data_IF_037258104038
#
_entry.id   IF_037258104038
#
_cell.length_a   1.000
_cell.length_b   1.000
_cell.length_c   1.000
_cell.angle_alpha   90.00
_cell.angle_beta   90.00
_cell.angle_gamma   90.00
#
_symmetry.space_group_name_H-M   'P 1'
#
loop_
_entity.id
_entity.type
_entity.pdbx_description
1 polymer ?
#
# COMPACT_ATOMS: atom_id res chain seq x y z
N UNK A 1 7.43 1.52 25.78
CA UNK A 1 7.97 1.37 24.79
C UNK A 1 7.82 1.66 23.34
N UNK A 2 8.43 2.32 23.11
CA UNK A 2 8.02 3.74 21.96
C UNK A 2 8.19 2.86 20.77
N UNK A 3 7.29 2.66 20.46
CA UNK A 3 6.24 2.00 18.62
C UNK A 3 6.17 3.77 18.01
N UNK A 4 7.32 4.54 18.24
CA UNK A 4 7.33 5.70 16.95
C UNK A 4 7.24 5.21 15.59
N UNK A 5 5.95 5.55 14.77
CA UNK A 5 5.99 4.81 13.25
C UNK A 5 7.71 5.62 12.79
N UNK A 6 8.48 4.41 12.63
CA UNK A 6 9.94 4.47 12.17
C UNK A 6 9.67 5.81 10.95
N UNK A 7 10.79 6.40 10.80
CA UNK A 7 10.73 6.81 9.20
C UNK A 7 11.36 5.62 8.12
N UNK A 8 10.74 5.45 7.27
CA UNK A 8 11.51 4.43 6.19
C UNK A 8 12.73 4.35 5.92
N UNK A 9 13.60 3.32 6.05
CA UNK A 9 15.10 3.58 5.60
C UNK A 9 15.04 2.38 4.81
N UNK A 10 15.70 2.48 3.67
CA UNK A 10 15.71 1.73 2.67
C UNK A 10 17.34 1.05 2.73
N UNK A 11 18.00 0.69 3.49
CA UNK A 11 19.38 0.48 3.69
C UNK A 11 19.25 -0.84 4.21
N UNK A 12 20.07 -2.05 3.59
CA UNK A 12 19.87 -3.44 4.02
C UNK A 12 18.77 -4.09 4.16
N UNK A 13 17.26 -4.00 3.31
CA UNK A 13 15.68 -4.16 3.70
C UNK A 13 15.12 -5.22 2.91
N UNK A 14 14.52 -5.93 3.39
CA UNK A 14 14.06 -6.94 2.55
C UNK A 14 12.82 -6.08 2.03
N UNK A 15 12.72 -6.54 0.70
CA UNK A 15 12.20 -5.78 0.04
C UNK A 15 10.61 -6.36 -0.53
N UNK A 16 9.21 -6.20 -0.90
CA UNK A 16 8.30 -6.98 -1.92
C UNK A 16 8.23 -5.77 -2.82
N UNK A 17 8.76 -6.14 -4.15
CA UNK A 17 8.92 -5.67 -5.30
C UNK A 17 7.49 -5.17 -5.99
N UNK A 18 7.23 -3.91 -6.67
CA UNK A 18 6.05 -4.00 -7.58
C UNK A 18 5.95 -4.99 -8.40
N UNK A 19 4.90 -5.29 -8.60
CA UNK A 19 3.69 -6.24 -9.60
C UNK A 19 2.37 -6.14 -9.39
N UNK A 20 2.22 -5.44 -10.82
CA UNK A 20 0.48 -5.55 -11.02
C UNK A 20 -0.10 -6.86 -11.20
N UNK A 21 -1.22 -6.51 -10.31
CA UNK A 21 -2.29 -7.92 -10.29
C UNK A 21 -2.16 -8.14 -9.07
N UNK A 22 -0.41 -8.51 -8.56
CA UNK A 22 -0.08 -9.21 -7.31
C UNK A 22 0.08 -8.61 -6.23
N UNK A 23 0.79 -7.40 -6.86
CA UNK A 23 0.56 -6.40 -5.14
C UNK A 23 -0.50 -5.63 -4.91
N UNK A 24 -1.38 -6.50 -4.53
CA UNK A 24 -2.66 -6.04 -3.90
C UNK A 24 -2.22 -6.45 -2.15
N UNK A 25 -3.46 -5.75 -1.39
CA UNK A 25 -3.82 -5.42 -0.01
C UNK A 25 -2.78 -7.15 0.27
N UNK A 26 -3.78 -8.25 0.18
CA UNK A 26 -3.58 -9.66 0.95
C UNK A 26 -1.88 -10.21 0.64
N UNK A 27 -1.52 -9.51 -0.52
CA UNK A 27 -0.12 -10.11 -0.97
C UNK A 27 1.40 -9.52 0.12
N UNK A 28 0.84 -7.96 0.04
CA UNK A 28 1.66 -6.86 1.03
C UNK A 28 1.54 -7.68 2.46
N UNK A 29 0.40 -7.94 2.80
CA UNK A 29 -0.26 -8.12 4.08
C UNK A 29 0.62 -9.71 4.42
N UNK A 30 0.84 -10.42 3.48
CA UNK A 30 1.36 -11.78 3.71
C UNK A 30 3.39 -11.54 3.50
N UNK A 31 3.68 -11.00 2.76
CA UNK A 31 4.89 -10.80 2.78
C UNK A 31 5.15 -9.71 3.79
N UNK A 32 4.91 -9.24 4.95
CA UNK A 32 5.09 -8.64 5.80
C UNK A 32 4.86 -9.76 7.13
N UNK A 33 4.10 -10.72 7.03
CA UNK A 33 4.11 -11.74 7.68
C UNK A 33 5.12 -12.21 7.58
N UNK A 34 5.90 -12.94 6.43
CA UNK A 34 6.99 -13.08 6.57
C UNK A 34 8.40 -13.13 6.44
N UNK A 35 7.89 -11.33 6.59
CA UNK A 35 9.57 -10.63 7.40
C UNK A 35 9.71 -9.76 6.79
N UNK A 36 9.07 -9.42 5.52
CA UNK A 36 9.23 -8.04 4.89
C UNK A 36 9.71 -6.73 5.50
N UNK A 37 10.69 -5.96 5.62
CA UNK A 37 10.78 -4.88 5.70
C UNK A 37 9.40 -3.61 5.08
N UNK A 38 9.65 -4.10 3.82
CA UNK A 38 8.94 -2.77 3.07
C UNK A 38 8.10 -3.54 1.81
N UNK A 39 7.08 -3.21 1.45
CA UNK A 39 6.14 -3.38 0.72
C UNK A 39 5.30 -2.57 -0.48
N UNK A 40 5.98 -2.88 -1.52
CA UNK A 40 5.52 -2.24 -2.64
C UNK A 40 4.04 -2.57 -3.14
N UNK A 41 3.35 -1.19 -3.77
CA UNK A 41 2.02 -1.54 -4.23
C UNK A 41 2.32 -1.50 -5.59
N UNK A 42 1.16 -2.30 -5.67
CA UNK A 42 1.11 -2.23 -7.55
C UNK A 42 1.01 -1.30 -8.07
N UNK A 43 1.92 -1.03 -9.32
CA UNK A 43 2.19 0.16 -10.03
C UNK A 43 0.78 0.73 -10.64
N UNK A 44 0.28 1.84 -10.48
CA UNK A 44 -1.12 3.02 -10.43
C UNK A 44 -0.67 3.86 -11.16
N UNK A 45 -1.39 4.37 -12.30
CA UNK A 45 -1.51 5.46 -13.29
C UNK A 45 -1.69 6.83 -12.16
N UNK A 46 -1.20 7.75 -11.96
CA UNK A 46 -1.50 8.97 -11.75
C UNK A 46 -3.04 9.78 -12.17
N UNK A 47 -3.60 9.80 -13.37
CA UNK A 47 -4.56 10.39 -14.24
C UNK A 47 -5.74 9.51 -13.19
N UNK A 48 -5.58 7.90 -12.80
CA UNK A 48 -6.69 7.52 -12.69
C UNK A 48 -6.79 7.59 -11.02
N UNK A 49 -5.45 7.78 -10.50
CA UNK A 49 -5.37 8.08 -9.15
C UNK A 49 -5.83 9.15 -8.45
N UNK A 50 -5.99 10.32 -9.50
CA UNK A 50 -6.26 11.76 -9.56
C UNK A 50 -7.94 11.77 -9.41
N UNK A 51 -8.17 10.42 -9.86
CA UNK A 51 -10.06 10.57 -10.23
C UNK A 51 -10.64 9.95 -8.33
N UNK A 52 -9.53 9.54 -7.93
CA UNK A 52 -9.91 8.44 -6.67
C UNK A 52 -10.62 9.48 -5.71
N UNK A 53 -11.55 8.73 -5.20
CA UNK A 53 -12.22 9.30 -3.36
C UNK A 53 -11.29 8.68 -2.27
N UNK A 54 -10.74 9.08 -1.24
CA UNK A 54 -10.69 8.18 -0.38
C UNK A 54 -11.45 8.31 0.62
N UNK A 55 -11.86 6.99 0.54
CA UNK A 55 -12.85 6.32 1.39
C UNK A 55 -12.54 5.41 2.54
N UNK A 56 -12.95 5.68 3.94
CA UNK A 56 -12.25 5.00 5.32
C UNK A 56 -13.51 3.97 5.34
N UNK A 57 -13.41 2.84 5.23
CA UNK A 57 -13.89 1.59 5.64
C UNK A 57 -14.23 0.89 6.90
N UNK A 58 -15.23 0.87 7.36
CA UNK A 58 -15.08 0.97 9.36
C UNK A 58 -15.50 -0.55 9.44
N UNK A 59 -16.05 -1.15 8.47
CA UNK A 59 -16.32 -2.64 8.48
C UNK A 59 -14.85 -3.45 8.24
N UNK A 60 -13.77 -2.85 7.44
CA UNK A 60 -12.72 -3.51 7.44
C UNK A 60 -11.78 -3.04 7.99
N UNK A 61 -11.52 -2.08 8.59
CA UNK A 61 -10.81 -0.84 9.20
C UNK A 61 -9.39 -0.58 8.45
N UNK A 62 -10.20 -0.28 7.14
CA UNK A 62 -9.19 0.18 6.15
C UNK A 62 -9.53 1.37 5.35
N UNK A 63 -8.43 1.87 4.26
CA UNK A 63 -8.94 3.35 3.57
C UNK A 63 -8.73 2.72 2.26
N UNK A 64 -9.44 3.05 1.63
CA UNK A 64 -10.22 2.88 0.18
C UNK A 64 -9.65 3.62 -0.66
N UNK A 65 -9.27 3.67 -1.92
CA UNK A 65 -9.33 4.61 -2.69
C UNK A 65 -10.13 4.28 -3.58
N UNK A 66 -10.99 5.23 -4.32
CA UNK A 66 -12.07 5.06 -4.72
C UNK A 66 -12.44 5.24 -6.31
N UNK A 67 -12.43 5.06 -7.38
CA UNK A 67 -12.71 5.46 -8.79
C UNK A 67 -13.83 4.55 -9.63
N UNK A 68 -15.07 5.56 -9.78
CA UNK A 68 -16.23 5.21 -10.84
C UNK A 68 -16.58 3.19 -10.38
N UNK A 69 -16.64 3.25 -9.00
CA UNK A 69 -17.53 2.14 -8.11
C UNK A 69 -16.09 1.08 -8.14
N UNK A 70 -15.09 1.38 -8.31
CA UNK A 70 -13.97 0.16 -8.77
C UNK A 70 -12.77 1.07 -7.36
N UNK A 71 -12.41 -0.14 -6.53
CA UNK A 71 -11.05 -0.02 -5.59
C UNK A 71 -9.55 0.01 -6.23
N UNK A 72 -9.66 1.44 -6.65
CA UNK A 72 -7.61 1.41 -7.28
C UNK A 72 -6.87 1.01 -6.39
N UNK A 73 -7.11 1.73 -4.60
CA UNK A 73 -6.12 1.46 -3.90
C UNK A 73 -6.83 0.76 -2.48
N UNK A 74 -6.18 0.16 -2.10
CA UNK A 74 -6.64 0.03 -0.51
C UNK A 74 -5.62 -0.64 0.81
N UNK A 75 -5.76 -0.31 1.16
CA UNK A 75 -4.80 -0.10 2.84
C UNK A 75 -5.10 -0.19 4.09
N UNK A 76 -4.42 -0.66 5.12
CA UNK A 76 -5.08 -0.98 6.58
C UNK A 76 -3.63 -0.01 7.39
N UNK A 77 -4.29 -0.30 8.76
CA UNK A 77 -2.83 0.40 9.47
C UNK A 77 -1.84 -0.25 9.97
N UNK A 78 -1.77 -1.41 9.38
CA UNK A 78 -0.66 -2.66 9.64
C UNK A 78 0.26 -2.74 8.84
N UNK A 79 0.25 -2.03 7.54
CA UNK A 79 1.22 -1.62 6.39
C UNK A 79 1.78 -0.36 6.44
N UNK A 80 0.97 0.89 7.34
CA UNK A 80 1.06 1.86 7.56
C UNK A 80 2.99 2.76 7.69
N UNK A 81 3.54 1.47 7.86
CA UNK A 81 4.96 2.09 8.02
C UNK A 81 5.90 1.62 7.45
N UNK A 82 5.35 0.69 6.51
CA UNK A 82 5.94 -0.58 5.29
C UNK A 82 5.69 0.07 4.14
N UNK A 83 4.25 0.21 3.53
CA UNK A 83 4.37 0.68 2.49
C UNK A 83 4.63 1.21 1.79
N UNK A 84 5.08 1.32 0.67
CA UNK A 84 5.19 2.36 -0.55
C UNK A 84 4.13 2.22 -1.68
N UNK A 85 4.02 3.42 -2.00
CA UNK A 85 3.30 3.78 -2.84
C UNK A 85 3.20 3.81 -4.10
N UNK A 86 3.24 3.03 -5.46
CA UNK A 86 4.29 4.02 -6.60
C UNK A 86 3.05 4.19 -7.57
N UNK A 87 3.79 5.10 -8.44
CA UNK A 87 2.95 5.71 -9.45
C UNK A 87 3.92 6.17 -10.66
N UNK A 88 3.21 5.47 -11.80
CA UNK A 88 3.45 6.11 -12.84
C UNK A 88 2.61 7.54 -13.31
N UNK A 89 3.86 8.38 -14.00
CA UNK A 89 3.39 9.87 -14.18
C UNK A 89 3.54 9.42 -15.61
N UNK A 90 2.41 10.19 -16.82
CA UNK A 90 2.60 10.33 -17.76
C UNK A 90 2.78 11.89 -18.59
#
# INVERSE_FOLDING_TARGET
>A
MASGVGRLCFAQKTVLAPMVRVGSLPMRLLALDYGADIVYCEELIDIKMAQCERVVNDVLETADFVADECVMFHTCSKEKGHVVFQMVSM
#
